data_IF_073820460723
#
_entry.id   IF_073820460723
#
_cell.length_a   1.000
_cell.length_b   1.000
_cell.length_c   1.000
_cell.angle_alpha   90.00
_cell.angle_beta   90.00
_cell.angle_gamma   90.00
#
_symmetry.space_group_name_H-M   'P 1'
#
loop_
_entity.id
_entity.type
_entity.pdbx_description
1 polymer ?
#
# COMPACT_ATOMS: atom_id res chain seq x y z
N UNK A 1 20.03 40.25 -26.15
CA UNK A 1 21.28 40.53 -25.97
C UNK A 1 22.05 38.90 -25.23
N UNK A 2 23.46 38.37 -26.15
CA UNK A 2 24.40 37.53 -25.39
C UNK A 2 24.53 37.48 -24.09
N UNK A 3 24.58 36.27 -23.47
CA UNK A 3 25.33 36.00 -22.41
C UNK A 3 25.83 34.63 -22.72
N UNK A 4 27.56 35.08 -22.82
CA UNK A 4 28.03 33.59 -23.39
C UNK A 4 28.59 32.56 -21.60
N UNK A 5 28.75 31.41 -21.87
CA UNK A 5 29.45 30.54 -20.96
C UNK A 5 28.88 30.06 -19.74
N UNK A 6 27.43 30.13 -20.26
CA UNK A 6 26.55 29.26 -18.91
C UNK A 6 26.43 27.49 -19.33
N UNK A 7 26.96 26.90 -19.20
CA UNK A 7 27.76 25.46 -19.53
C UNK A 7 26.17 25.06 -18.62
N UNK A 8 25.28 24.24 -19.23
CA UNK A 8 23.98 23.90 -18.80
C UNK A 8 24.64 22.50 -17.83
N UNK A 9 24.12 22.71 -16.30
CA UNK A 9 24.65 21.36 -15.90
C UNK A 9 23.81 20.12 -16.62
N UNK A 10 23.88 19.19 -17.03
CA UNK A 10 23.08 17.81 -17.11
C UNK A 10 22.04 17.76 -15.93
N UNK A 11 20.77 18.11 -16.15
CA UNK A 11 19.90 17.68 -15.32
C UNK A 11 20.06 15.89 -15.12
N UNK A 12 21.38 15.55 -14.49
CA UNK A 12 21.11 14.10 -14.06
C UNK A 12 19.81 13.79 -13.92
N UNK A 13 18.87 13.59 -14.35
CA UNK A 13 17.18 12.73 -13.94
C UNK A 13 18.15 11.43 -13.67
N UNK A 14 18.30 11.20 -12.10
CA UNK A 14 19.17 10.12 -11.79
C UNK A 14 17.99 9.14 -11.16
N UNK A 15 16.17 9.20 -11.79
CA UNK A 15 15.35 8.59 -12.09
C UNK A 15 16.26 7.26 -13.39
N UNK A 16 16.36 6.72 -12.50
CA UNK A 16 16.75 4.95 -13.41
C UNK A 16 15.51 4.52 -13.66
N UNK A 17 15.92 4.82 -15.12
CA UNK A 17 14.29 4.18 -16.38
C UNK A 17 13.64 2.98 -16.00
N UNK A 18 14.95 2.01 -15.42
CA UNK A 18 14.31 0.95 -14.81
C UNK A 18 13.56 0.93 -13.65
N UNK A 19 13.37 1.87 -12.78
CA UNK A 19 12.57 1.74 -11.30
C UNK A 19 11.07 1.82 -11.95
N UNK A 20 10.69 3.10 -12.35
CA UNK A 20 9.43 2.97 -13.18
C UNK A 20 8.88 1.59 -13.65
N UNK A 21 9.58 0.85 -14.40
CA UNK A 21 9.25 0.20 -15.46
C UNK A 21 8.47 -1.14 -14.56
N UNK A 22 9.67 -1.31 -13.33
CA UNK A 22 9.31 -2.52 -11.94
C UNK A 22 8.51 -2.50 -11.13
N UNK A 23 8.21 -1.22 -10.98
CA UNK A 23 6.40 -0.60 -9.86
C UNK A 23 5.51 -1.39 -10.95
N UNK A 24 5.03 -1.00 -12.56
CA UNK A 24 4.41 -1.34 -13.12
C UNK A 24 3.85 -2.65 -12.71
N UNK A 25 5.13 -3.98 -12.49
CA UNK A 25 4.53 -5.26 -12.19
C UNK A 25 4.41 -5.39 -10.83
N UNK A 26 4.50 -4.72 -9.73
CA UNK A 26 4.25 -4.73 -8.49
C UNK A 26 2.41 -4.21 -8.25
N UNK A 27 2.07 -3.15 -8.98
CA UNK A 27 0.91 -2.80 -8.90
C UNK A 27 -0.58 -3.85 -8.91
N UNK A 28 -0.67 -4.17 -9.92
CA UNK A 28 -1.14 -5.50 -10.18
C UNK A 28 -1.44 -6.34 -9.26
N UNK A 29 -0.11 -6.69 -8.92
CA UNK A 29 -0.03 -7.98 -7.54
C UNK A 29 -0.64 -7.67 -6.22
N UNK A 30 -0.15 -5.76 -5.51
CA UNK A 30 -0.96 -5.72 -4.38
C UNK A 30 -2.17 -5.24 -4.53
N UNK A 31 -2.67 -4.48 -5.48
CA UNK A 31 -3.81 -4.78 -5.41
C UNK A 31 -5.10 -5.84 -5.90
N UNK A 32 -4.03 -6.50 -6.26
CA UNK A 32 -5.04 -8.15 -6.38
C UNK A 32 -5.36 -8.92 -4.69
N UNK A 33 -4.13 -8.60 -3.84
CA UNK A 33 -3.83 -8.47 -2.50
C UNK A 33 -4.67 -8.00 -1.81
N UNK A 34 -5.01 -6.66 -2.33
CA UNK A 34 -5.69 -5.85 -1.10
C UNK A 34 -7.25 -6.46 -1.21
N UNK A 35 -7.75 -6.48 -2.97
CA UNK A 35 -8.95 -7.24 -2.76
C UNK A 35 -9.65 -8.69 -2.18
N UNK A 36 -8.11 -9.23 -2.31
CA UNK A 36 -8.82 -10.54 -1.24
C UNK A 36 -9.07 -10.31 0.05
N UNK A 37 -8.49 -9.22 0.80
CA UNK A 37 -8.45 -9.01 1.97
C UNK A 37 -10.10 -8.83 2.46
N UNK A 38 -10.98 -8.55 1.44
CA UNK A 38 -12.69 -8.97 1.94
C UNK A 38 -13.01 -10.37 1.52
N UNK A 39 -12.51 -11.50 0.91
CA UNK A 39 -12.37 -12.78 0.67
C UNK A 39 -13.53 -13.39 2.11
N UNK A 40 -14.72 -13.80 2.23
CA UNK A 40 -15.77 -14.57 2.84
C UNK A 40 -14.97 -15.29 4.38
N UNK A 41 -13.83 -15.83 3.48
CA UNK A 41 -12.92 -17.24 4.40
C UNK A 41 -11.84 -16.08 5.51
N UNK A 42 -11.97 -16.18 6.43
CA UNK A 42 -10.98 -16.10 7.17
C UNK A 42 -9.73 -16.42 6.89
N UNK A 43 -9.43 -17.48 6.78
CA UNK A 43 -8.04 -17.84 6.29
C UNK A 43 -7.25 -17.01 4.98
N UNK A 44 -8.16 -16.92 4.22
CA UNK A 44 -7.94 -15.81 3.24
C UNK A 44 -7.50 -14.57 2.98
N UNK A 45 -8.20 -14.02 4.02
CA UNK A 45 -8.23 -12.71 4.52
C UNK A 45 -6.73 -12.32 4.83
N UNK A 46 -6.20 -13.45 6.17
CA UNK A 46 -5.50 -13.18 6.62
C UNK A 46 -4.36 -13.38 5.97
N UNK A 47 -4.22 -14.94 5.20
CA UNK A 47 -3.18 -14.72 4.72
C UNK A 47 -2.40 -13.84 3.52
N UNK A 48 -4.08 -13.20 2.88
CA UNK A 48 -3.60 -12.28 2.26
C UNK A 48 -3.00 -11.05 2.72
N UNK A 49 -3.05 -10.57 3.73
CA UNK A 49 -2.53 -8.99 4.44
C UNK A 49 -1.21 -9.56 5.00
N UNK A 50 -0.94 -10.79 5.51
CA UNK A 50 0.48 -11.19 6.02
C UNK A 50 1.16 -10.83 4.14
N UNK A 51 1.28 -11.63 3.31
CA UNK A 51 1.92 -11.38 1.96
C UNK A 51 2.16 -10.10 1.54
N UNK A 52 0.68 -9.22 1.71
CA UNK A 52 0.70 -7.99 1.21
C UNK A 52 1.59 -7.20 2.07
N UNK A 53 2.00 -7.28 3.43
CA UNK A 53 2.61 -6.55 4.41
C UNK A 53 3.56 -7.26 3.65
N UNK A 54 4.17 -8.24 3.90
CA UNK A 54 5.46 -9.03 3.70
C UNK A 54 5.94 -8.38 2.61
N UNK A 55 5.43 -8.32 1.42
CA UNK A 55 5.48 -7.72 0.11
C UNK A 55 6.36 -6.36 0.32
N UNK A 56 5.38 -5.28 1.04
CA UNK A 56 5.57 -4.39 1.55
C UNK A 56 6.36 -3.78 2.07
N UNK A 57 7.13 -4.65 3.23
CA UNK A 57 8.33 -4.38 4.03
C UNK A 57 9.78 -5.05 3.12
N UNK A 58 9.50 -6.04 2.43
CA UNK A 58 10.74 -6.57 1.51
C UNK A 58 11.32 -5.93 0.45
N UNK A 59 10.12 -5.24 -0.32
CA UNK A 59 10.41 -4.30 -1.54
C UNK A 59 10.38 -3.10 -1.25
N UNK A 60 9.46 -2.55 -0.44
CA UNK A 60 9.15 -0.97 -0.35
C UNK A 60 10.32 0.09 -0.06
N UNK A 61 11.63 -0.50 0.07
CA UNK A 61 12.84 0.45 0.11
C UNK A 61 13.32 0.72 -1.07
N UNK A 62 12.62 0.04 -2.40
CA UNK A 62 12.77 0.24 -4.18
C UNK A 62 11.69 1.17 -4.32
N UNK A 63 10.88 1.42 -3.44
CA UNK A 63 9.50 2.17 -4.19
C UNK A 63 9.73 3.52 -3.76
N UNK A 64 9.37 4.15 -4.84
CA UNK A 64 10.05 5.86 -5.53
C UNK A 64 8.47 6.23 -4.09
N UNK A 65 8.11 7.71 -4.12
CA UNK A 65 7.66 8.46 -3.44
C UNK A 65 5.97 8.41 -3.77
N UNK A 66 6.16 8.61 -5.37
CA UNK A 66 4.58 8.74 -5.78
C UNK A 66 4.22 7.05 -5.93
N UNK A 67 5.01 6.37 -5.57
CA UNK A 67 4.47 5.03 -5.91
C UNK A 67 3.85 4.05 -4.54
N UNK A 68 4.33 5.02 -3.38
CA UNK A 68 3.86 4.85 -2.22
C UNK A 68 2.96 5.34 -2.21
N UNK A 69 2.46 6.63 -2.04
CA UNK A 69 1.19 7.26 -2.19
C UNK A 69 -0.28 6.76 -3.10
N UNK A 70 0.27 5.92 -4.19
CA UNK A 70 -0.68 5.30 -4.82
C UNK A 70 -0.89 4.07 -4.49
N UNK A 71 0.37 3.28 -3.48
CA UNK A 71 -0.32 2.31 -2.30
C UNK A 71 -1.07 2.36 -1.20
N UNK A 72 -0.76 3.34 -0.60
CA UNK A 72 -1.81 4.07 -0.02
C UNK A 72 -3.19 4.33 -0.15
N UNK A 73 -3.24 4.88 -1.84
CA UNK A 73 -4.74 5.39 -1.28
C UNK A 73 -5.73 4.10 -2.01
N UNK A 74 -4.56 3.59 -3.16
CA UNK A 74 -5.36 2.27 -3.91
C UNK A 74 -5.13 0.77 -3.41
N UNK A 75 -4.72 0.55 -2.47
CA UNK A 75 -3.89 -0.56 -1.82
C UNK A 75 -4.28 -0.81 -0.05
N UNK A 76 -4.02 0.60 0.61
CA UNK A 76 -4.06 0.10 2.09
C UNK A 76 -4.96 0.89 2.52
N UNK A 77 -5.77 1.96 1.74
CA UNK A 77 -6.68 2.44 2.54
C UNK A 77 -8.36 1.44 2.16
N UNK A 78 -8.47 0.84 1.08
CA UNK A 78 -9.14 0.33 0.74
C UNK A 78 -9.63 -1.31 1.44
N UNK A 79 -8.27 -1.77 2.29
CA UNK A 79 -8.84 -2.70 3.37
C UNK A 79 -9.73 -2.28 4.54
N UNK A 80 -10.06 -1.55 4.69
CA UNK A 80 -10.21 -0.97 5.97
C UNK A 80 -12.24 0.30 5.51
N UNK A 81 -12.45 0.36 4.43
CA UNK A 81 -13.32 0.25 3.73
C UNK A 81 -14.83 0.08 4.55
N UNK A 82 -14.68 -1.54 5.00
CA UNK A 82 -15.66 -2.04 5.24
C UNK A 82 -16.11 -1.65 6.90
N UNK A 83 -14.56 -1.06 7.60
CA UNK A 83 -15.16 -0.69 9.23
C UNK A 83 -15.80 0.46 8.97
N UNK A 84 -15.64 1.58 8.11
CA UNK A 84 -15.81 2.96 7.93
C UNK A 84 -17.46 2.10 7.79
N UNK A 85 -17.80 1.79 6.82
CA UNK A 85 -19.63 1.57 6.80
C UNK A 85 -20.28 0.95 7.73
N UNK A 86 -19.48 0.32 8.75
CA UNK A 86 -19.95 -0.83 10.01
C UNK A 86 -20.07 0.28 10.83
N UNK A 87 -19.75 1.46 10.97
CA UNK A 87 -19.68 2.71 12.12
C UNK A 87 -21.30 4.00 11.94
N UNK A 88 -21.83 3.13 10.05
CA UNK A 88 -22.92 4.50 9.49
C UNK A 88 -24.38 3.41 9.32
N UNK A 89 -24.09 2.15 9.87
CA UNK A 89 -25.76 1.67 9.38
C UNK A 89 -25.75 0.66 10.32
N UNK A 90 -27.44 0.99 10.98
CA UNK A 90 -28.10 -0.20 12.04
C UNK A 90 -28.14 -1.71 11.21
N UNK A 91 -27.96 -2.67 11.80
CA UNK A 91 -28.36 -4.11 11.98
C UNK A 91 -27.09 -5.04 11.53
N UNK A 92 -25.42 -5.63 12.04
CA UNK A 92 -25.81 -7.06 12.30
C UNK A 92 -24.69 -7.04 12.87
N UNK A 93 -24.83 -7.58 14.09
CA UNK A 93 -23.55 -7.63 15.17
C UNK A 93 -22.62 -9.07 14.86
N UNK A 94 -22.94 -9.80 13.87
CA UNK A 94 -22.49 -10.94 14.06
C UNK A 94 -21.18 -10.62 12.65
N UNK A 95 -21.61 -9.58 11.77
CA UNK A 95 -20.34 -9.21 10.83
C UNK A 95 -19.61 -7.82 11.33
N UNK A 96 -20.38 -7.75 12.02
CA UNK A 96 -19.11 -6.35 12.82
C UNK A 96 -17.47 -7.17 13.47
N UNK A 97 -17.84 -8.49 14.22
CA UNK A 97 -17.25 -9.14 14.67
C UNK A 97 -15.22 -9.36 14.05
N UNK A 98 -15.83 -10.18 13.15
CA UNK A 98 -14.53 -10.75 12.24
C UNK A 98 -13.95 -9.76 11.38
N UNK A 99 -14.61 -8.43 11.45
CA UNK A 99 -14.10 -7.05 10.81
C UNK A 99 -13.49 -6.88 11.85
N UNK A 100 -14.09 -6.74 12.93
CA UNK A 100 -13.04 -6.17 13.69
C UNK A 100 -11.59 -6.40 13.99
N UNK A 101 -11.82 -7.83 13.98
CA UNK A 101 -10.59 -8.47 14.41
C UNK A 101 -9.77 -8.66 13.23
N UNK A 102 -10.10 -8.69 12.13
CA UNK A 102 -8.98 -8.89 11.03
C UNK A 102 -8.96 -6.61 11.03
N UNK A 103 -9.37 -6.06 11.12
CA UNK A 103 -8.78 -4.32 11.33
C UNK A 103 -7.92 -4.35 12.07
N UNK A 104 -8.13 -5.08 13.74
CA UNK A 104 -6.94 -4.93 14.44
C UNK A 104 -6.04 -5.81 13.80
N UNK A 105 -5.49 -6.78 13.66
CA UNK A 105 -4.27 -7.31 12.65
C UNK A 105 -3.82 -6.78 11.70
N UNK A 106 -4.38 -6.07 10.42
CA UNK A 106 -4.03 -5.06 9.64
C UNK A 106 -4.07 -3.75 10.01
N UNK A 107 -4.15 -2.91 11.11
CA UNK A 107 -3.64 -1.96 11.99
C UNK A 107 -2.56 -2.38 12.59
N UNK A 108 -1.94 -3.72 13.17
CA UNK A 108 -0.67 -4.38 13.67
C UNK A 108 0.42 -4.39 12.61
N UNK A 109 -0.14 -4.96 11.40
CA UNK A 109 0.58 -4.62 10.35
C UNK A 109 1.02 -3.42 9.75
N UNK A 110 0.24 -2.54 9.41
CA UNK A 110 0.54 -1.42 9.24
C UNK A 110 1.11 -0.13 10.09
N UNK A 111 1.52 -0.78 11.31
CA UNK A 111 2.04 -0.09 12.61
C UNK A 111 3.43 -0.75 12.05
N UNK A 112 3.73 -1.17 12.19
CA UNK A 112 5.11 -2.44 11.76
C UNK A 112 5.69 -1.98 10.86
N UNK A 113 4.51 -1.44 9.50
CA UNK A 113 5.47 -0.90 8.29
C UNK A 113 5.50 0.73 8.46
N UNK A 114 5.00 1.32 9.08
CA UNK A 114 5.31 2.80 9.50
C UNK A 114 6.74 2.89 10.22
N UNK A 115 6.82 1.49 11.16
CA UNK A 115 8.22 1.83 12.04
C UNK A 115 9.25 1.37 11.00
N UNK A 116 9.09 0.48 10.16
CA UNK A 116 10.05 -0.17 9.09
C UNK A 116 10.99 1.13 8.37
N UNK A 117 9.71 1.97 7.76
CA UNK A 117 9.77 2.92 6.77
C UNK A 117 9.87 4.35 7.69
N UNK A 118 9.30 4.84 8.55
CA UNK A 118 9.61 5.97 9.03
C UNK A 118 10.14 5.98 10.53
N UNK A 119 11.21 5.81 10.72
CA UNK A 119 12.26 6.33 11.84
C UNK A 119 12.49 7.60 12.31
#
# INVERSE_FOLDING_TARGET
GLIPGGALKPVIDDRDPHFDVTEHYWFPMLAGLSDLTSDPRLEVRNCALEVLFDLLNERGHKFSAAFWESIFHRVLFPIFDHVRDAGKGVSSTCGEEWLRETSIHSLQLLCNLFNTFYK
#
